data_IF_433636337557
#
_entry.id   IF_433636337557
#
_cell.length_a   1.000
_cell.length_b   1.000
_cell.length_c   1.000
_cell.angle_alpha   90.00
_cell.angle_beta   90.00
_cell.angle_gamma   90.00
#
_symmetry.space_group_name_H-M   'P 1'
#
loop_
_entity.id
_entity.type
_entity.pdbx_description
1 polymer ?
#
# COMPACT_ATOMS: atom_id res chain seq x y z
N UNK A 1 42.98 9.87 37.02
CA UNK A 1 43.05 10.59 38.27
C UNK A 1 42.68 12.01 37.64
N UNK A 2 40.87 12.32 37.89
CA UNK A 2 41.58 14.16 37.26
C UNK A 2 42.32 14.91 37.85
N UNK A 3 42.98 15.44 36.50
CA UNK A 3 44.21 16.33 36.30
C UNK A 3 44.92 15.08 35.72
N UNK A 4 44.64 14.28 35.63
CA UNK A 4 45.80 13.13 34.29
C UNK A 4 45.86 13.77 32.58
N UNK A 5 47.17 13.88 32.42
CA UNK A 5 47.23 14.43 30.71
C UNK A 5 46.95 13.17 30.03
N UNK A 6 46.19 13.04 28.94
CA UNK A 6 46.46 12.27 28.18
C UNK A 6 46.80 12.81 26.69
N UNK A 7 47.53 11.98 26.16
CA UNK A 7 48.08 12.19 24.55
C UNK A 7 47.10 11.63 23.46
N UNK A 8 46.87 12.74 23.00
CA UNK A 8 45.88 12.50 21.64
C UNK A 8 46.42 12.22 20.61
N UNK A 9 46.52 11.10 20.53
CA UNK A 9 47.24 9.93 19.50
C UNK A 9 46.33 10.48 17.79
N UNK A 10 45.36 10.90 17.85
CA UNK A 10 44.30 11.22 16.74
C UNK A 10 43.17 11.79 16.78
N UNK A 11 43.06 12.89 15.87
CA UNK A 11 41.58 13.51 15.60
C UNK A 11 41.40 13.13 14.33
N UNK A 12 40.02 12.36 14.34
CA UNK A 12 39.42 11.53 12.98
C UNK A 12 38.04 12.65 13.03
N UNK A 13 38.20 14.00 12.12
CA UNK A 13 36.94 14.90 11.22
C UNK A 13 36.72 13.70 9.94
N UNK A 14 35.51 13.00 10.26
CA UNK A 14 34.48 12.41 9.24
C UNK A 14 33.12 13.06 8.78
N UNK A 15 33.29 13.53 8.18
CA UNK A 15 32.22 14.37 7.40
C UNK A 15 30.86 12.85 7.22
N UNK A 16 29.63 13.07 8.05
CA UNK A 16 28.75 11.94 7.78
C UNK A 16 27.84 12.82 7.23
N UNK A 17 25.96 12.09 6.14
CA UNK A 17 24.82 12.61 6.24
C UNK A 17 24.24 11.73 7.39
N UNK A 18 22.62 12.34 6.96
CA UNK A 18 21.57 11.88 7.25
C UNK A 18 21.08 10.71 6.55
N UNK A 19 20.81 9.44 7.10
CA UNK A 19 20.23 8.50 6.47
C UNK A 19 18.75 8.43 6.25
N UNK A 20 18.10 8.22 5.16
CA UNK A 20 16.53 7.91 5.38
C UNK A 20 16.23 7.29 5.99
N UNK A 21 14.80 7.49 6.90
CA UNK A 21 14.49 5.93 7.67
C UNK A 21 14.56 4.42 7.21
N UNK A 22 14.69 3.82 8.05
CA UNK A 22 14.74 2.27 7.40
C UNK A 22 13.76 1.85 7.00
N UNK A 23 13.73 0.65 6.08
CA UNK A 23 12.39 0.42 5.59
C UNK A 23 12.05 -0.77 6.66
N UNK A 24 10.66 -1.07 6.92
CA UNK A 24 10.31 -1.84 7.67
C UNK A 24 10.88 -3.25 7.66
N UNK A 25 11.13 -4.26 8.65
CA UNK A 25 10.69 -5.64 8.46
C UNK A 25 9.31 -6.01 8.89
N UNK A 26 9.20 -7.48 8.49
CA UNK A 26 7.86 -7.83 9.22
C UNK A 26 7.69 -7.22 10.83
N UNK A 27 8.90 -7.81 11.71
CA UNK A 27 9.42 -8.09 13.11
C UNK A 27 8.55 -6.43 13.52
N UNK A 28 9.70 -5.37 13.07
CA UNK A 28 9.49 -4.14 13.44
C UNK A 28 7.99 -3.09 12.46
N UNK A 29 7.34 -3.68 11.55
CA UNK A 29 5.91 -3.55 11.37
C UNK A 29 5.35 -3.77 12.64
N UNK A 30 4.97 -4.86 13.28
CA UNK A 30 4.18 -5.53 14.15
C UNK A 30 4.55 -4.92 15.27
N UNK A 31 5.58 -4.24 15.86
CA UNK A 31 5.81 -3.15 16.70
C UNK A 31 5.36 -2.03 16.41
N UNK A 32 5.31 -0.95 15.34
CA UNK A 32 4.79 0.05 14.94
C UNK A 32 3.51 -0.22 14.62
N UNK A 33 2.67 -1.80 14.42
CA UNK A 33 1.17 -1.78 14.55
C UNK A 33 0.88 -1.63 15.54
N UNK A 34 1.47 -2.22 16.50
CA UNK A 34 1.16 -2.20 18.26
C UNK A 34 1.60 -1.09 18.95
N UNK A 35 2.56 -0.31 18.38
CA UNK A 35 2.80 1.00 19.14
C UNK A 35 1.60 2.37 18.43
N UNK A 36 1.10 1.72 17.70
CA UNK A 36 -0.16 2.82 16.91
C UNK A 36 -1.25 1.82 17.55
N UNK A 37 -1.83 0.89 18.14
CA UNK A 37 -2.97 0.19 18.44
C UNK A 37 -3.45 -0.58 17.86
N UNK A 38 -2.97 -0.85 16.39
CA UNK A 38 -3.18 -1.59 15.20
C UNK A 38 -3.35 -2.97 15.16
N UNK A 39 -4.56 -3.84 15.22
CA UNK A 39 -4.36 -4.80 15.59
C UNK A 39 -4.13 -5.98 17.37
N UNK A 40 -4.71 -6.86 17.48
CA UNK A 40 -3.96 -7.45 18.55
C UNK A 40 -2.92 -8.27 18.63
N UNK A 41 -2.28 -8.91 19.91
CA UNK A 41 -1.20 -9.74 19.03
C UNK A 41 -1.25 -11.25 18.34
N UNK A 42 -2.59 -11.63 17.93
CA UNK A 42 -3.11 -12.80 17.47
C UNK A 42 -3.21 -12.50 15.91
N UNK A 43 -3.38 -10.76 15.60
CA UNK A 43 -4.06 -10.45 14.50
C UNK A 43 -2.62 -10.08 13.31
N UNK A 44 -2.12 -9.37 14.35
CA UNK A 44 -1.12 -8.53 13.47
C UNK A 44 0.01 -9.66 12.16
N UNK A 45 0.68 -10.47 12.64
CA UNK A 45 0.57 -11.43 11.97
C UNK A 45 0.18 -12.11 10.76
N UNK A 46 -1.03 -12.42 10.93
CA UNK A 46 -2.20 -12.56 10.02
C UNK A 46 -2.36 -10.94 9.06
N UNK A 47 -2.80 -10.44 9.14
CA UNK A 47 -2.89 -9.18 8.46
C UNK A 47 -1.49 -8.98 8.16
N UNK A 48 -0.22 -8.69 8.45
CA UNK A 48 1.18 -8.69 7.54
C UNK A 48 1.24 -9.89 5.79
N UNK A 49 0.82 -11.14 6.86
CA UNK A 49 0.68 -12.16 5.89
C UNK A 49 -0.47 -11.99 4.43
N UNK A 50 -1.79 -11.42 4.91
CA UNK A 50 -2.35 -11.06 4.25
C UNK A 50 -2.26 -9.66 2.91
N UNK A 51 -1.14 -9.16 3.03
CA UNK A 51 -0.39 -8.14 2.27
C UNK A 51 0.26 -8.79 1.77
N UNK A 52 1.10 -9.59 1.96
CA UNK A 52 2.49 -10.16 1.17
C UNK A 52 1.06 -11.10 -0.03
N UNK A 53 -0.12 -12.38 0.74
CA UNK A 53 -0.40 -13.37 -0.29
C UNK A 53 -1.16 -12.52 -1.39
N UNK A 54 -1.90 -11.18 -0.63
CA UNK A 54 -2.74 -9.92 -1.66
C UNK A 54 -1.45 -9.34 -2.90
N UNK A 55 -0.19 -9.73 -2.45
CA UNK A 55 0.60 -9.22 -3.42
C UNK A 55 0.46 -7.37 -2.70
N UNK A 56 0.08 -6.93 -2.04
CA UNK A 56 0.39 -5.36 -1.64
C UNK A 56 1.30 -4.86 -1.16
N UNK A 57 2.62 -5.97 -0.81
CA UNK A 57 3.37 -5.79 -0.03
C UNK A 57 4.60 -7.13 -0.19
N UNK A 58 5.89 -6.81 -0.56
CA UNK A 58 6.94 -7.54 -1.14
C UNK A 58 8.40 -7.47 -0.10
N UNK A 59 9.12 -8.26 -0.42
CA UNK A 59 10.82 -8.19 0.07
C UNK A 59 10.53 -8.43 1.69
N UNK A 60 12.05 -8.74 2.54
CA UNK A 60 12.46 -9.00 3.87
C UNK A 60 12.13 -7.68 4.35
N UNK A 61 12.84 -6.55 3.43
CA UNK A 61 12.23 -5.33 3.75
C UNK A 61 11.17 -4.71 3.08
N UNK A 62 9.80 -4.74 3.99
CA UNK A 62 9.17 -4.09 3.47
C UNK A 62 8.95 -3.51 2.41
N UNK A 63 8.43 -3.92 1.07
CA UNK A 63 8.23 -2.61 -0.32
C UNK A 63 6.92 -2.90 -0.30
N UNK A 64 6.59 -1.34 -0.38
CA UNK A 64 4.93 -1.36 -0.85
C UNK A 64 4.83 -2.03 -2.33
N UNK A 65 4.02 -2.31 -3.10
CA UNK A 65 3.56 -3.14 -4.27
C UNK A 65 2.62 -1.76 -5.11
N UNK A 66 3.38 -1.68 -6.63
CA UNK A 66 1.78 -0.89 -6.95
C UNK A 66 0.85 -1.03 -6.77
N UNK A 67 0.31 -2.35 -6.43
CA UNK A 67 -1.11 -2.51 -6.42
C UNK A 67 -1.62 -1.94 -5.22
N UNK A 68 -0.50 -2.06 -4.19
CA UNK A 68 -0.65 -1.59 -2.79
C UNK A 68 -0.66 -0.31 -2.57
N UNK A 69 0.55 0.78 -3.39
CA UNK A 69 0.32 1.92 -3.83
C UNK A 69 -0.99 2.43 -4.18
N UNK A 70 -1.48 1.91 -5.05
CA UNK A 70 -2.92 1.93 -6.05
C UNK A 70 -3.69 2.37 -5.09
N UNK A 71 -4.17 0.91 -5.12
CA UNK A 71 -4.97 1.16 -3.41
C UNK A 71 -5.63 2.23 -2.16
N UNK A 72 -4.26 2.09 -1.74
CA UNK A 72 -4.12 3.33 -0.82
C UNK A 72 -4.47 4.59 -1.36
N UNK A 73 -3.69 4.99 -2.87
CA UNK A 73 -4.03 6.73 -3.33
C UNK A 73 -5.60 6.03 -3.60
N UNK A 74 -6.46 5.50 -4.11
CA UNK A 74 -7.70 5.76 -4.36
C UNK A 74 -8.33 6.00 -3.45
N UNK A 75 -8.57 5.46 -2.25
CA UNK A 75 -9.31 5.36 -1.24
C UNK A 75 -8.66 6.67 -0.06
N UNK A 76 -7.40 7.20 -0.87
CA UNK A 76 -7.20 8.85 -0.35
C UNK A 76 -7.88 9.92 -1.05
N UNK A 77 -8.23 9.81 -2.27
CA UNK A 77 -8.69 10.31 -2.99
C UNK A 77 -10.17 10.36 -2.86
N UNK A 78 -11.08 9.56 -3.28
CA UNK A 78 -12.31 9.05 -2.99
C UNK A 78 -13.21 8.91 -1.80
N UNK A 79 -12.29 7.86 -0.80
CA UNK A 79 -12.67 7.85 0.57
C UNK A 79 -12.72 8.44 1.36
N UNK A 80 -12.68 9.93 1.31
CA UNK A 80 -12.52 10.89 1.92
C UNK A 80 -14.00 11.82 2.96
N UNK A 81 -14.10 11.16 4.18
CA UNK A 81 -15.50 11.54 4.99
C UNK A 81 -15.36 13.23 6.12
N UNK A 82 -14.57 12.53 6.81
CA UNK A 82 -14.54 14.13 7.74
C UNK A 82 -12.60 14.21 8.26
N UNK A 83 -11.90 15.34 8.57
CA UNK A 83 -10.32 15.47 8.95
C UNK A 83 -10.11 14.59 9.95
N UNK A 84 -11.38 13.93 10.50
CA UNK A 84 -11.10 13.25 12.47
C UNK A 84 -10.98 12.06 11.97
N UNK A 85 -11.50 10.98 10.85
CA UNK A 85 -11.14 9.77 10.58
C UNK A 85 -12.12 9.12 8.99
N UNK A 86 -10.43 8.92 9.02
CA UNK A 86 -10.52 8.44 7.60
C UNK A 86 -9.89 6.98 7.83
N UNK A 87 -10.74 6.08 6.83
CA UNK A 87 -10.59 4.66 6.72
C UNK A 87 -8.70 4.55 6.11
N UNK A 88 -8.18 4.97 5.78
CA UNK A 88 -6.96 4.68 5.29
C UNK A 88 -5.51 5.17 6.50
N UNK A 89 -6.33 5.99 7.77
CA UNK A 89 -5.23 6.48 8.86
C UNK A 89 -5.56 5.38 9.88
N UNK A 90 -4.15 5.40 10.79
CA UNK A 90 -4.61 4.23 11.48
C UNK A 90 -5.27 4.96 12.86
N UNK A 91 -5.71 5.95 13.06
CA UNK A 91 -6.07 6.45 14.26
C UNK A 91 -7.85 5.97 14.03
N UNK A 92 -8.67 5.75 13.14
CA UNK A 92 -9.74 5.23 12.82
C UNK A 92 -10.20 3.86 13.66
N UNK A 93 -8.89 2.70 12.83
CA UNK A 93 -8.69 1.41 13.40
C UNK A 93 -8.29 1.22 15.17
N UNK A 94 -7.74 2.50 15.68
CA UNK A 94 -7.35 2.26 16.80
C UNK A 94 -7.95 2.45 17.66
N UNK A 95 -8.98 3.22 17.41
CA UNK A 95 -10.10 3.26 18.06
C UNK A 95 -11.38 2.41 18.39
N UNK A 96 -11.55 1.70 17.31
CA UNK A 96 -12.32 0.94 16.85
C UNK A 96 -11.69 -0.53 17.74
N UNK A 97 -10.48 -0.72 17.60
CA UNK A 97 -9.59 -1.78 18.52
C UNK A 97 -9.99 -1.16 20.09
N UNK A 98 -9.60 0.26 20.63
CA UNK A 98 -9.73 0.18 21.74
C UNK A 98 -11.46 0.26 22.60
N UNK A 99 -12.07 0.11 21.85
CA UNK A 99 -13.51 0.22 21.93
C UNK A 99 -13.79 -1.16 22.27
N UNK A 100 -13.02 -2.15 21.51
CA UNK A 100 -13.42 -3.51 21.29
C UNK A 100 -12.93 -3.78 23.60
N UNK A 101 -11.43 -3.51 23.73
CA UNK A 101 -10.85 -3.45 24.67
C UNK A 101 -11.52 -3.26 26.04
N UNK A 102 -12.35 -1.85 25.82
CA UNK A 102 -13.45 -1.13 26.83
C UNK A 102 -14.15 -2.08 27.19
N UNK A 103 -14.88 -2.91 26.25
CA UNK A 103 -15.90 -4.14 26.09
C UNK A 103 -15.31 -5.15 27.19
N UNK A 104 -14.11 -5.75 26.71
CA UNK A 104 -13.25 -6.55 27.68
C UNK A 104 -13.01 -6.23 28.93
N UNK A 105 -12.66 -4.99 29.05
CA UNK A 105 -12.45 -4.99 30.62
C UNK A 105 -14.21 -4.27 31.32
N UNK A 106 -15.56 -4.69 30.82
CA UNK A 106 -16.85 -3.97 31.11
C UNK A 106 -16.64 -3.15 31.37
N UNK A 107 -15.97 -1.82 30.85
CA UNK A 107 -15.92 -0.13 30.93
C UNK A 107 -17.35 0.21 29.98
N UNK A 108 -17.62 -0.51 28.94
CA UNK A 108 -17.87 -0.17 27.98
C UNK A 108 -19.40 -1.34 27.58
N UNK A 109 -20.38 -1.01 27.62
CA UNK A 109 -21.60 -1.97 26.92
C UNK A 109 -21.51 -2.37 25.54
N UNK A 110 -21.60 -3.79 24.96
CA UNK A 110 -21.73 -3.92 23.80
C UNK A 110 -22.72 -3.38 22.75
N UNK A 111 -23.65 -3.33 23.48
CA UNK A 111 -24.77 -2.44 22.48
C UNK A 111 -24.45 -1.11 21.84
N UNK A 112 -23.94 0.00 22.82
CA UNK A 112 -23.14 0.96 22.16
C UNK A 112 -22.38 1.39 21.45
N UNK A 113 -21.29 0.36 21.95
CA UNK A 113 -20.22 0.26 20.99
C UNK A 113 -20.04 0.41 19.71
N UNK A 114 -21.22 -1.12 19.66
CA UNK A 114 -21.39 -1.57 18.20
C UNK A 114 -22.57 -0.90 17.28
N UNK A 115 -23.34 0.14 18.29
CA UNK A 115 -24.12 1.10 17.64
C UNK A 115 -23.04 2.58 17.28
N UNK A 116 -22.07 2.70 17.72
CA UNK A 116 -21.43 3.79 17.56
C UNK A 116 -20.18 3.31 16.37
N UNK A 117 -19.79 1.90 16.32
CA UNK A 117 -18.77 1.78 15.24
C UNK A 117 -19.86 1.51 13.93
N UNK A 118 -21.02 0.89 13.75
CA UNK A 118 -21.83 0.87 12.84
C UNK A 118 -22.15 2.65 12.11
N UNK A 119 -22.56 3.05 12.81
CA UNK A 119 -22.79 4.24 12.37
C UNK A 119 -21.10 5.14 11.63
N UNK A 120 -20.21 5.09 12.60
CA UNK A 120 -18.76 5.28 11.47
C UNK A 120 -18.59 4.52 10.18
N UNK A 121 -19.06 3.62 10.43
CA UNK A 121 -18.50 2.48 9.42
C UNK A 121 -19.63 2.87 8.03
N UNK A 122 -21.12 3.15 8.61
CA UNK A 122 -22.32 3.44 7.39
C UNK A 122 -21.83 5.36 6.69
N UNK A 123 -21.25 5.99 6.97
CA UNK A 123 -20.82 7.15 6.91
C UNK A 123 -19.90 6.44 5.72
N UNK A 124 -18.74 5.78 5.92
CA UNK A 124 -17.41 5.18 5.17
C UNK A 124 -18.46 4.30 3.75
N UNK A 125 -19.10 3.62 4.29
CA UNK A 125 -20.03 2.61 2.96
C UNK A 125 -20.48 3.61 2.10
N UNK A 126 -21.14 4.60 2.62
CA UNK A 126 -21.82 5.46 1.63
C UNK A 126 -20.96 6.20 0.53
N UNK A 127 -19.59 6.50 1.11
CA UNK A 127 -18.65 7.29 0.32
C UNK A 127 -17.99 6.14 -1.23
N UNK A 128 -17.80 4.80 -0.12
CA UNK A 128 -17.18 4.03 -0.88
C UNK A 128 -18.51 3.85 -2.23
N UNK A 129 -19.42 3.71 -2.06
CA UNK A 129 -20.51 3.41 -2.83
C UNK A 129 -20.57 4.32 -3.78
N UNK A 130 -21.08 5.80 -3.23
CA UNK A 130 -21.12 6.85 -4.15
C UNK A 130 -19.49 6.67 -5.01
N UNK A 131 -18.78 6.60 -4.67
CA UNK A 131 -17.46 6.69 -5.51
C UNK A 131 -16.95 5.48 -5.69
N UNK A 132 -17.37 4.19 -6.22
CA UNK A 132 -16.80 2.98 -6.00
C UNK A 132 -16.54 2.86 -8.20
N UNK A 133 -17.02 3.68 -8.64
CA UNK A 133 -16.95 3.77 -10.52
C UNK A 133 -15.29 4.23 -10.12
N UNK A 134 -15.25 5.21 -9.59
CA UNK A 134 -14.32 6.41 -10.07
C UNK A 134 -12.74 5.38 -9.31
N UNK A 135 -13.35 5.16 -7.64
CA UNK A 135 -12.42 4.30 -7.10
C UNK A 135 -11.12 3.09 -7.92
N UNK A 136 -12.45 2.30 -8.45
CA UNK A 136 -12.23 0.90 -9.27
C UNK A 136 -11.07 1.24 -10.78
N UNK A 137 -11.45 2.76 -11.42
CA UNK A 137 -11.12 3.63 -12.54
C UNK A 137 -9.99 3.85 -12.36
N UNK A 138 -9.48 4.43 -11.23
CA UNK A 138 -8.03 5.00 -10.45
C UNK A 138 -6.99 3.91 -10.50
N UNK A 139 -7.90 2.76 -9.80
CA UNK A 139 -7.10 1.37 -9.63
C UNK A 139 -6.78 0.87 -10.80
N UNK A 140 -7.30 0.73 -11.68
CA UNK A 140 -7.65 0.32 -13.23
C UNK A 140 -6.13 1.03 -14.00
N UNK A 141 -6.37 2.39 -13.93
CA UNK A 141 -5.48 3.35 -14.43
C UNK A 141 -4.20 2.98 -13.86
N UNK A 142 -4.10 3.29 -12.89
CA UNK A 142 -2.59 3.12 -11.97
C UNK A 142 -1.53 2.04 -12.42
N UNK A 143 -2.40 0.48 -12.10
CA UNK A 143 -2.49 -0.28 -12.54
C UNK A 143 -1.89 -0.69 -13.99
N UNK A 144 -2.46 -0.15 -15.03
CA UNK A 144 -2.34 -0.15 -16.40
C UNK A 144 -1.23 1.11 -16.67
N UNK A 145 -1.10 2.35 -16.27
CA UNK A 145 0.11 3.23 -16.37
C UNK A 145 1.42 2.17 -16.14
N UNK A 146 1.69 1.30 -15.41
CA UNK A 146 2.92 0.37 -15.05
C UNK A 146 3.14 -0.09 -16.29
N UNK A 147 1.98 -0.57 -17.09
CA UNK A 147 2.07 -2.06 -18.04
C UNK A 147 2.34 -1.09 -19.62
N UNK A 148 2.42 0.26 -19.55
CA UNK A 148 2.88 0.66 -20.57
C UNK A 148 4.45 0.55 -21.35
N UNK A 149 3.97 -0.19 -22.53
CA UNK A 149 5.25 -0.42 -22.98
C UNK A 149 5.43 0.64 -24.43
N UNK A 150 4.58 1.61 -24.53
CA UNK A 150 4.55 2.59 -25.32
C UNK A 150 3.60 2.54 -26.88
N UNK A 151 3.59 3.41 -27.68
CA UNK A 151 3.00 3.26 -28.18
C UNK A 151 2.29 2.21 -29.14
N UNK A 152 1.24 1.84 -29.80
CA UNK A 152 0.51 0.88 -31.07
C UNK A 152 1.31 1.10 -31.86
N UNK A 153 2.10 0.00 -32.36
CA UNK A 153 2.21 0.19 -34.03
C UNK A 153 1.70 0.53 -35.10
N UNK A 154 0.66 -1.13 -34.98
CA UNK A 154 -0.43 -0.84 -35.51
C UNK A 154 -2.29 0.45 -35.94
N UNK A 155 -2.07 1.13 -34.45
CA UNK A 155 -3.27 1.94 -34.56
C UNK A 155 -2.77 3.26 -34.19
N UNK A 156 -1.14 3.46 -33.98
CA UNK A 156 -1.03 4.80 -33.64
C UNK A 156 -1.57 5.43 -32.36
N UNK A 157 -2.90 5.80 -32.25
CA UNK A 157 -3.45 5.78 -31.01
C UNK A 157 -3.64 5.51 -29.99
N UNK A 158 -3.19 4.35 -29.69
CA UNK A 158 -3.19 3.07 -28.46
C UNK A 158 -1.94 2.52 -28.15
N UNK A 159 -1.95 2.06 -26.65
CA UNK A 159 -0.50 2.54 -25.78
C UNK A 159 -0.60 0.46 -25.90
N UNK A 160 0.13 0.18 -26.02
CA UNK A 160 0.79 -1.36 -25.61
C UNK A 160 0.52 -1.38 -24.21
N UNK A 161 -0.04 -2.39 -23.73
CA UNK A 161 -0.24 -2.86 -22.43
C UNK A 161 0.26 -4.12 -22.32
N UNK A 162 1.32 -4.40 -21.19
CA UNK A 162 1.15 -5.82 -20.73
C UNK A 162 0.28 -6.43 -19.67
N UNK A 163 -0.72 -7.47 -20.50
CA UNK A 163 -1.73 -7.82 -19.59
C UNK A 163 -1.37 -9.27 -19.26
N UNK A 164 -1.32 -9.27 -17.68
CA UNK A 164 -1.31 -10.87 -17.41
C UNK A 164 -3.03 -11.89 -17.49
N UNK A 165 -2.56 -12.31 -17.77
CA UNK A 165 -3.77 -13.65 -17.39
C UNK A 165 -3.68 -14.55 -16.47
N UNK A 166 -5.45 -15.01 -16.12
CA UNK A 166 -5.34 -15.35 -14.74
C UNK A 166 -3.92 -16.95 -14.30
N UNK A 167 -3.62 -17.46 -15.55
CA UNK A 167 -3.15 -18.69 -15.69
C UNK A 167 -1.50 -18.05 -15.29
N UNK A 168 -1.33 -17.17 -15.14
CA UNK A 168 0.18 -16.61 -14.40
C UNK A 168 0.86 -16.12 -16.25
N UNK A 169 0.92 -16.35 -17.21
CA UNK A 169 1.33 -15.96 -18.22
C UNK A 169 0.66 -14.61 -18.27
N UNK A 170 1.59 -13.92 -19.35
CA UNK A 170 1.37 -12.42 -19.55
C UNK A 170 1.52 -12.31 -21.29
N UNK A 171 0.40 -11.17 -22.14
CA UNK A 171 0.90 -10.99 -22.68
C UNK A 171 0.62 -9.09 -23.17
N UNK A 172 1.36 -8.93 -24.53
CA UNK A 172 1.22 -7.28 -24.46
C UNK A 172 0.15 -7.02 -25.69
N UNK A 173 -1.00 -6.35 -25.29
CA UNK A 173 -2.44 -5.86 -25.89
C UNK A 173 -2.36 -4.61 -26.14
N UNK A 174 -2.84 -3.94 -26.90
CA UNK A 174 -3.92 -2.85 -27.38
C UNK A 174 -4.76 -2.31 -26.62
N UNK A 175 -4.54 -1.19 -25.50
CA UNK A 175 -5.40 -0.36 -24.91
C UNK A 175 -6.74 -0.48 -24.92
N UNK A 176 -6.62 0.06 -26.68
CA UNK A 176 -7.97 0.12 -27.50
C UNK A 176 -8.25 -0.86 -27.80
N UNK A 177 -8.52 -2.11 -27.66
CA UNK A 177 -9.31 -3.41 -27.66
C UNK A 177 -11.01 -2.99 -27.08
N UNK A 178 -11.72 -3.25 -28.16
CA UNK A 178 -11.35 -4.24 -29.11
C UNK A 178 -11.72 -4.05 -30.60
N UNK A 179 -11.41 -2.35 -30.68
CA UNK A 179 -11.18 -1.73 -32.06
C UNK A 179 -9.90 -2.05 -32.62
N UNK A 180 -9.16 -2.43 -31.88
CA UNK A 180 -7.35 -2.93 -32.22
C UNK A 180 -7.60 -3.73 -31.26
N UNK A 181 -6.91 -4.91 -32.22
CA UNK A 181 -6.64 -6.51 -31.77
C UNK A 181 -5.09 -7.14 -31.79
N UNK A 182 -4.43 -5.87 -31.63
CA UNK A 182 -3.03 -5.78 -31.85
C UNK A 182 -2.29 -6.43 -30.33
N UNK A 183 -1.80 -8.16 -30.57
CA UNK A 183 -0.80 -8.40 -29.78
C UNK A 183 0.18 -8.83 -29.83
N UNK A 184 0.91 -8.83 -28.39
CA UNK A 184 2.56 -9.83 -29.44
C UNK A 184 2.48 -10.77 -27.49
N UNK A 185 3.14 -12.16 -27.98
CA UNK A 185 3.12 -13.34 -26.96
C UNK A 185 4.73 -12.47 -25.93
N UNK A 186 4.63 -12.39 -24.40
CA UNK A 186 5.48 -12.40 -23.94
C UNK A 186 6.81 -13.72 -23.93
N UNK A 187 8.28 -13.48 -24.77
CA UNK A 187 8.50 -14.51 -24.46
C UNK A 187 9.42 -14.74 -22.90
N UNK A 188 9.20 -16.21 -22.52
CA UNK A 188 9.90 -16.48 -21.52
C UNK A 188 11.01 -16.18 -21.09
N UNK A 189 11.59 -15.39 -20.08
CA UNK A 189 13.09 -15.01 -19.27
C UNK A 189 13.00 -13.22 -20.08
N UNK A 190 12.75 -12.83 -20.81
CA UNK A 190 13.31 -11.17 -21.02
C UNK A 190 12.26 -10.53 -19.66
N UNK A 191 13.11 -10.25 -19.19
CA UNK A 191 12.87 -8.16 -18.40
C UNK A 191 12.58 -7.24 -19.28
N UNK A 192 11.24 -6.71 -19.54
CA UNK A 192 11.08 -5.82 -19.69
C UNK A 192 11.80 -4.81 -19.04
N UNK A 193 12.58 -4.34 -19.39
CA UNK A 193 13.06 -2.92 -19.18
C UNK A 193 12.33 -1.76 -19.45
N UNK A 194 11.64 -1.07 -18.01
CA UNK A 194 10.93 0.27 -18.31
C UNK A 194 12.04 0.78 -19.58
N UNK A 195 11.34 1.47 -20.24
CA UNK A 195 11.57 2.76 -21.10
C UNK A 195 12.02 3.74 -20.06
N UNK A 196 13.11 4.10 -19.12
CA UNK A 196 13.17 5.38 -18.74
C UNK A 196 14.50 5.41 -19.79
N UNK A 197 14.03 7.21 -20.11
CA UNK A 197 15.46 8.09 -21.31
C UNK A 197 14.77 8.06 -22.24
N UNK A 198 14.16 9.36 -22.75
CA UNK A 198 14.40 10.41 -23.40
C UNK A 198 14.44 11.64 -22.55
#
# INVERSE_FOLDING_TARGET
KEGDTAEVLKVLSTEKKTLPPPRFTQGSLMQEMERKGLGTKSTRHETIQKLYDRRFAKGVKIEPTESGIAVVAALENHARLHDEYKITHAKMTAHLESEMDLIAQGERVLADVVEESQDMLDDIMTVLEKNKKEIGDDIRKALRAQHNLGECPKCKEGQLLEIRLKTGQSFVGCSRYPECRNTYPRPQGMLALASDQK
#
